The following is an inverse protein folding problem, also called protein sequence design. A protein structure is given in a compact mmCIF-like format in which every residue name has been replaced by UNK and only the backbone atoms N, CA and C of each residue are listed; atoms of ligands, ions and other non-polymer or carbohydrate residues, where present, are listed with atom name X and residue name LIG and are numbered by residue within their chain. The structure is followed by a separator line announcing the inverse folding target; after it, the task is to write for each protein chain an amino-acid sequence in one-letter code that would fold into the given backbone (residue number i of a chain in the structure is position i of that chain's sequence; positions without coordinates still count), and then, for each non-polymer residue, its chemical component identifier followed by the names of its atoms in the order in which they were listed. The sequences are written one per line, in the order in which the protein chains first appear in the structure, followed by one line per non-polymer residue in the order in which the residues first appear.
data_IF_936809776584
#
_entry.id   IF_936809776584
#
_cell.length_a   1.000
_cell.length_b   1.000
_cell.length_c   1.000
_cell.angle_alpha   90.00
_cell.angle_beta   90.00
_cell.angle_gamma   90.00
#
_symmetry.space_group_name_H-M   'P 1'
#
loop_
_entity.id
_entity.type
_entity.pdbx_description
1 polymer ?
#
# COMPACT_ATOMS: atom_id res chain seq x y z
N UNK A 1 18.10 -13.78 -13.41
CA UNK A 1 16.96 -13.91 -13.56
C UNK A 1 16.28 -12.11 -14.55
N UNK A 2 16.56 -12.05 -15.50
CA UNK A 2 15.69 -10.55 -15.85
C UNK A 2 14.15 -10.45 -16.26
N UNK A 3 14.01 -9.52 -15.83
CA UNK A 3 12.64 -8.48 -16.49
C UNK A 3 12.55 -7.37 -17.09
N UNK A 4 12.32 -7.59 -19.12
CA UNK A 4 11.66 -6.54 -19.47
C UNK A 4 10.57 -5.73 -19.09
N UNK A 5 10.38 -4.74 -20.21
CA UNK A 5 8.78 -4.32 -19.68
C UNK A 5 9.10 -3.01 -18.53
N UNK A 6 9.54 -1.86 -19.55
CA UNK A 6 9.26 -0.52 -18.99
C UNK A 6 7.61 -0.09 -18.92
N UNK A 7 7.00 -0.71 -17.74
CA UNK A 7 5.62 -0.34 -17.57
C UNK A 7 5.55 0.42 -16.01
N UNK A 8 5.44 1.90 -15.73
CA UNK A 8 5.57 2.47 -14.80
C UNK A 8 6.06 2.11 -13.10
N UNK A 9 7.14 1.83 -13.19
CA UNK A 9 8.25 0.97 -12.03
C UNK A 9 7.23 1.39 -10.79
N UNK A 10 6.17 1.70 -9.88
CA UNK A 10 5.77 2.12 -8.77
C UNK A 10 7.30 2.38 -7.61
N UNK A 11 7.43 3.47 -7.02
CA UNK A 11 8.09 3.26 -5.97
C UNK A 11 8.20 1.59 -4.90
N UNK A 12 9.26 1.19 -4.66
CA UNK A 12 8.78 -0.06 -3.95
C UNK A 12 8.70 0.64 -2.79
N UNK A 13 8.48 2.01 -2.47
CA UNK A 13 8.08 2.50 -1.04
C UNK A 13 6.85 2.34 -0.56
N UNK A 14 5.96 1.94 -1.42
CA UNK A 14 4.30 2.40 -1.32
C UNK A 14 3.43 1.37 -1.71
N UNK A 15 4.27 0.37 -2.07
CA UNK A 15 3.82 -1.27 -2.68
C UNK A 15 4.35 -2.67 -1.81
N UNK A 16 5.28 -2.29 -0.88
CA UNK A 16 5.49 -3.28 -0.78
C UNK A 16 4.72 -3.06 1.15
N UNK A 17 4.05 -4.88 0.92
CA UNK A 17 3.03 -5.36 2.23
C UNK A 17 3.86 -5.38 3.12
N UNK A 18 5.37 -5.18 3.23
CA UNK A 18 6.12 -5.55 4.68
C UNK A 18 6.45 -4.15 5.06
N UNK A 19 5.23 -3.91 5.97
CA UNK A 19 5.50 -2.51 6.87
C UNK A 19 6.74 -1.99 7.46
N UNK A 20 6.85 -3.10 8.34
CA UNK A 20 8.39 -3.72 8.69
C UNK A 20 9.46 -3.42 8.06
N UNK A 21 10.58 -2.83 8.85
CA UNK A 21 12.41 -2.82 8.35
C UNK A 21 12.51 -3.56 8.22
N UNK A 22 12.20 -4.90 7.29
CA UNK A 22 12.82 -5.78 6.76
C UNK A 22 12.16 -6.33 5.17
N UNK A 23 13.12 -6.17 4.33
CA UNK A 23 12.13 -7.14 3.25
C UNK A 23 11.52 -8.86 3.34
N UNK A 24 10.39 -8.65 2.38
CA UNK A 24 9.56 -10.44 2.90
C UNK A 24 10.95 -11.47 2.47
N UNK A 25 11.87 -11.66 2.38
CA UNK A 25 12.57 -12.42 1.89
C UNK A 25 13.44 -12.30 2.91
N UNK A 26 13.22 -11.78 3.81
CA UNK A 26 14.23 -11.39 4.81
C UNK A 26 13.89 -12.16 6.20
N UNK A 27 12.30 -12.18 6.34
CA UNK A 27 11.17 -12.60 6.95
C UNK A 27 11.41 -13.87 6.95
N UNK A 28 11.00 -13.91 5.76
CA UNK A 28 11.00 -16.41 5.12
C UNK A 28 12.19 -16.65 5.51
N UNK A 29 13.45 -16.31 5.46
CA UNK A 29 14.35 -17.18 5.76
C UNK A 29 14.93 -16.50 6.90
N UNK A 30 14.26 -15.90 7.64
CA UNK A 30 15.22 -15.56 8.97
C UNK A 30 14.35 -16.22 10.40
N UNK A 31 13.02 -15.85 10.11
CA UNK A 31 12.41 -15.90 11.08
C UNK A 31 11.22 -16.79 10.53
N UNK A 32 10.88 -17.42 9.39
CA UNK A 32 10.27 -18.75 9.12
C UNK A 32 8.68 -17.24 8.93
N UNK A 33 8.65 -16.15 8.57
CA UNK A 33 7.32 -15.34 8.60
C UNK A 33 6.62 -15.69 9.96
N UNK A 34 7.47 -15.77 10.93
CA UNK A 34 6.24 -15.25 12.45
C UNK A 34 5.79 -14.47 12.52
N UNK A 35 6.15 -13.56 12.40
CA UNK A 35 4.77 -12.50 12.13
C UNK A 35 3.31 -11.93 10.82
N UNK A 36 3.81 -12.80 10.10
CA UNK A 36 2.58 -12.84 8.88
C UNK A 36 1.25 -14.26 9.57
N UNK A 37 0.95 -13.44 10.05
CA UNK A 37 -0.82 -14.29 10.33
C UNK A 37 -2.22 -13.40 9.68
N UNK A 38 -3.26 -14.40 9.77
CA UNK A 38 -4.12 -13.93 9.12
C UNK A 38 -5.01 -12.93 10.15
N UNK A 39 -5.33 -12.17 9.66
CA UNK A 39 -6.24 -10.61 10.49
C UNK A 39 -7.24 -11.81 11.41
N UNK A 40 -6.95 -11.42 12.57
CA UNK A 40 -7.54 -11.75 13.83
C UNK A 40 -8.75 -11.67 14.30
N UNK A 41 -9.72 -10.59 13.55
CA UNK A 41 -10.89 -10.58 13.64
C UNK A 41 -11.53 -11.67 12.95
N UNK A 42 -12.26 -12.04 13.18
CA UNK A 42 -13.52 -13.10 12.72
C UNK A 42 -14.53 -12.77 12.90
N UNK A 43 -15.02 -11.79 13.13
CA UNK A 43 -16.74 -11.41 12.92
C UNK A 43 -16.98 -10.88 11.52
N UNK A 44 -18.13 -10.79 11.17
CA UNK A 44 -18.51 -10.63 10.27
C UNK A 44 -18.74 -8.95 9.67
N UNK A 45 -17.98 -8.09 10.50
CA UNK A 45 -17.84 -6.57 10.03
C UNK A 45 -17.06 -6.89 8.74
N UNK A 46 -16.93 -5.77 7.73
CA UNK A 46 -16.55 -5.40 6.76
C UNK A 46 -15.00 -4.62 7.51
N UNK A 47 -13.79 -5.61 6.33
CA UNK A 47 -12.88 -5.23 6.72
C UNK A 47 -12.17 -4.22 6.54
N UNK A 48 -11.57 -2.96 7.57
CA UNK A 48 -11.36 -1.76 7.51
C UNK A 48 -10.52 -1.10 6.68
N UNK A 49 -9.61 -1.97 5.86
CA UNK A 49 -8.93 -1.82 4.59
C UNK A 49 -9.87 -1.96 3.75
N UNK A 50 -10.97 -2.44 3.48
CA UNK A 50 -11.52 -2.60 2.27
C UNK A 50 -12.33 -1.48 2.30
N UNK A 51 -12.93 -1.19 3.07
CA UNK A 51 -13.95 -0.01 3.53
C UNK A 51 -13.31 1.34 3.09
N UNK A 52 -12.06 1.60 3.47
CA UNK A 52 -10.83 2.97 2.95
C UNK A 52 -10.57 2.14 1.62
N UNK A 53 -10.34 1.37 0.98
CA UNK A 53 -10.01 1.07 -0.23
C UNK A 53 -11.04 1.66 -1.65
N UNK A 54 -12.28 1.06 -0.76
CA UNK A 54 -13.33 1.53 -1.27
C UNK A 54 -13.59 2.88 -1.45
N UNK A 55 -13.59 3.35 -0.23
CA UNK A 55 -14.26 5.03 -0.05
C UNK A 55 -13.01 6.17 -0.88
N UNK A 56 -11.31 5.39 -0.79
CA UNK A 56 -10.49 6.01 -0.92
C UNK A 56 -9.13 5.54 -1.88
N UNK A 57 -9.36 6.05 -3.15
CA UNK A 57 -8.48 5.29 -4.18
C UNK A 57 -7.16 6.28 -4.27
N UNK A 58 -5.84 5.34 -4.26
CA UNK A 58 -4.76 6.46 -4.26
C UNK A 58 -4.65 7.75 -5.47
N UNK A 59 -5.21 7.31 -6.64
CA UNK A 59 -5.37 8.47 -7.75
C UNK A 59 -6.37 9.54 -7.37
N UNK A 60 -7.30 8.95 -6.83
CA UNK A 60 -8.23 10.22 -6.31
C UNK A 60 -8.07 10.98 -5.28
N UNK A 61 -6.90 10.21 -4.00
CA UNK A 61 -6.11 11.09 -3.52
C UNK A 61 -5.33 12.34 -4.05
N UNK A 62 -4.43 11.68 -4.67
CA UNK A 62 -3.63 12.62 -5.63
C UNK A 62 -4.19 13.87 -6.48
N UNK A 63 -5.29 13.44 -7.01
CA UNK A 63 -5.86 14.37 -7.67
C UNK A 63 -6.50 15.37 -7.18
N UNK A 64 -7.17 15.20 -5.32
CA UNK A 64 -7.88 16.14 -5.12
C UNK A 64 -6.83 16.75 -4.47
N UNK A 65 -5.70 16.65 -3.64
CA UNK A 65 -4.65 16.94 -3.54
C UNK A 65 -4.47 18.28 -4.68
N UNK A 66 -4.04 17.57 -5.42
CA UNK A 66 -3.47 18.44 -6.64
C UNK A 66 -4.18 20.04 -6.95
N UNK A 67 -5.19 19.44 -7.03
CA UNK A 67 -6.74 19.99 -7.24
C UNK A 67 -7.03 21.59 -5.82
N UNK A 68 -6.82 20.61 -4.74
CA UNK A 68 -6.52 21.78 -3.61
C UNK A 68 -5.22 22.77 -3.44
N UNK A 69 -4.24 21.92 -4.20
CA UNK A 69 -3.15 23.23 -3.89
C UNK A 69 -3.17 24.19 -5.19
N UNK A 70 -4.17 23.80 -6.21
CA UNK A 70 -4.05 24.72 -7.43
C UNK A 70 -5.06 25.94 -6.92
N UNK A 71 -6.04 25.28 -5.98
CA UNK A 71 -7.11 26.25 -5.40
C UNK A 71 -6.69 27.36 -4.44
N UNK A 72 -5.56 26.31 -3.75
CA UNK A 72 -4.90 27.83 -2.25
C UNK A 72 -3.94 27.95 -3.12
N UNK A 73 -3.26 28.18 -4.13
CA UNK A 73 -2.20 28.88 -5.03
C UNK A 73 -2.64 29.76 -5.89
N UNK A 74 -4.12 29.81 -6.16
CA UNK A 74 -4.54 30.56 -7.46
C UNK A 74 -5.17 31.57 -6.26
N UNK A 75 -4.32 32.05 -5.62
CA UNK A 75 -5.07 33.69 -4.20
C UNK A 75 -3.84 34.63 -5.01
#
# INVERSE_FOLDING_TARGET
MSNPEAGGRLLPLISTPHSGGRSALTCQFRCGNACAHDVANTTGNAYFGDVVKEALSRRGVLRAGALGALVAGVG
#
